data_IF_367385793053
#
_entry.id   IF_367385793053
#
_cell.length_a   1.000
_cell.length_b   1.000
_cell.length_c   1.000
_cell.angle_alpha   90.00
_cell.angle_beta   90.00
_cell.angle_gamma   90.00
#
_symmetry.space_group_name_H-M   'P 1'
#
loop_
_entity.id
_entity.type
_entity.pdbx_description
1 polymer ?
#
# COMPACT_ATOMS: atom_id res chain seq x y z
N UNK A 1 -10.59 13.23 5.05
CA UNK A 1 -9.31 12.99 5.61
C UNK A 1 -7.81 12.72 5.11
N UNK A 2 -6.71 13.86 4.84
CA UNK A 2 -5.56 13.62 4.28
C UNK A 2 -4.54 12.14 4.89
N UNK A 3 -3.71 11.94 3.86
CA UNK A 3 -2.75 11.14 3.85
C UNK A 3 -2.03 11.38 5.16
N UNK A 4 -1.69 12.40 5.79
CA UNK A 4 -0.74 12.39 6.80
C UNK A 4 -2.08 12.37 8.15
N UNK A 5 -3.42 12.34 8.19
CA UNK A 5 -3.83 12.04 9.23
C UNK A 5 -3.98 10.84 9.28
N UNK A 6 -4.06 10.02 8.22
CA UNK A 6 -3.99 8.29 8.08
C UNK A 6 -2.69 7.84 8.95
N UNK A 7 -1.47 8.15 8.26
CA UNK A 7 0.03 8.11 8.76
C UNK A 7 0.05 8.44 10.21
N UNK A 8 -0.16 9.16 10.57
CA UNK A 8 -0.28 9.72 12.23
C UNK A 8 -1.02 8.94 12.88
N UNK A 9 -2.32 8.26 12.48
CA UNK A 9 -3.23 7.24 13.01
C UNK A 9 -2.78 6.25 13.01
N UNK A 10 -2.04 5.50 12.50
CA UNK A 10 -1.53 3.79 12.37
C UNK A 10 -0.05 4.34 12.95
N UNK A 11 0.78 4.98 12.46
CA UNK A 11 2.12 5.09 12.57
C UNK A 11 3.08 5.64 14.30
N UNK A 12 1.85 7.10 13.99
CA UNK A 12 1.87 7.48 15.21
C UNK A 12 2.75 9.02 14.70
N UNK A 13 2.68 8.94 13.88
CA UNK A 13 3.67 10.16 12.66
C UNK A 13 3.46 10.28 11.07
N UNK A 14 3.71 11.28 10.50
CA UNK A 14 3.48 10.97 9.20
C UNK A 14 4.99 10.71 8.32
N UNK A 15 6.04 10.89 9.34
CA UNK A 15 7.25 10.66 8.74
C UNK A 15 7.77 8.68 9.05
N UNK A 16 7.30 8.42 8.21
CA UNK A 16 7.35 6.62 7.94
C UNK A 16 8.98 6.45 7.95
N UNK A 17 10.00 7.42 7.80
CA UNK A 17 11.66 7.34 7.72
C UNK A 17 11.84 7.39 9.20
N UNK A 18 10.96 8.43 10.20
CA UNK A 18 11.42 7.98 11.48
C UNK A 18 10.94 7.14 12.31
N UNK A 19 9.68 6.04 12.11
CA UNK A 19 9.55 5.19 12.38
C UNK A 19 10.15 4.12 13.07
N UNK A 20 10.45 3.59 14.13
CA UNK A 20 10.75 2.45 14.66
C UNK A 20 10.38 1.52 13.58
N UNK A 21 11.06 0.46 13.65
CA UNK A 21 10.20 -1.20 12.81
C UNK A 21 9.43 -1.66 13.58
N UNK A 22 9.38 -1.81 15.18
CA UNK A 22 8.81 -1.98 16.11
C UNK A 22 7.01 -1.34 15.85
N UNK A 23 7.33 0.33 15.54
CA UNK A 23 6.04 0.63 15.14
C UNK A 23 5.46 0.75 14.02
N UNK A 24 5.95 0.57 12.89
CA UNK A 24 6.02 0.02 11.36
C UNK A 24 5.29 -1.09 11.43
N UNK A 25 6.03 -2.12 12.40
CA UNK A 25 5.25 -3.29 12.37
C UNK A 25 3.42 -3.37 12.58
N UNK A 26 3.64 -2.81 14.21
CA UNK A 26 2.41 -2.69 14.87
C UNK A 26 1.47 -1.55 14.14
N UNK A 27 1.99 -0.49 13.11
CA UNK A 27 0.67 0.42 12.45
C UNK A 27 0.10 -0.50 10.91
N UNK A 28 1.26 -1.52 10.21
CA UNK A 28 1.26 -2.59 9.46
C UNK A 28 0.03 -3.44 9.96
N UNK A 29 0.25 -3.78 10.80
CA UNK A 29 -0.73 -4.99 11.53
C UNK A 29 -2.42 -4.05 11.38
N UNK A 30 -2.21 -3.03 12.27
CA UNK A 30 -3.54 -2.17 12.97
C UNK A 30 -4.22 -1.85 11.02
N UNK A 31 -3.30 -1.46 10.22
CA UNK A 31 -4.08 -1.24 8.62
C UNK A 31 -4.52 -2.22 8.17
N UNK A 32 -3.98 -3.58 8.55
CA UNK A 32 -4.37 -5.40 7.87
C UNK A 32 -5.91 -5.60 8.31
N UNK A 33 -5.97 -4.99 9.65
CA UNK A 33 -7.15 -4.94 10.39
C UNK A 33 -8.44 -3.97 10.16
N UNK A 34 -8.19 -3.35 9.79
CA UNK A 34 -8.79 -1.66 9.49
C UNK A 34 -9.04 -2.45 7.82
N UNK A 35 -8.39 -2.65 6.66
CA UNK A 35 -8.65 -3.37 5.82
C UNK A 35 -9.41 -4.37 5.39
N UNK A 36 -9.05 -5.76 6.24
CA UNK A 36 -9.98 -6.19 6.82
C UNK A 36 -11.83 -5.89 6.91
N UNK A 37 -11.96 -4.94 7.17
CA UNK A 37 -13.09 -4.56 7.68
C UNK A 37 -13.78 -3.62 6.54
N UNK A 38 -13.08 -2.82 5.93
CA UNK A 38 -13.41 -2.27 4.90
C UNK A 38 -14.40 -2.82 3.90
N UNK A 39 -15.44 -1.76 3.64
CA UNK A 39 -16.29 -2.18 2.68
C UNK A 39 -16.31 -0.97 1.54
N UNK A 40 -15.59 0.05 1.24
CA UNK A 40 -15.46 0.70 -0.05
C UNK A 40 -14.70 0.30 -0.46
N UNK A 41 -14.82 0.54 -2.03
CA UNK A 41 -13.68 -0.37 -3.27
C UNK A 41 -12.37 0.16 -3.18
N UNK A 42 -12.83 1.69 -3.18
CA UNK A 42 -11.42 2.50 -3.35
C UNK A 42 -10.72 2.75 -2.42
N UNK A 43 -11.64 2.79 -1.07
CA UNK A 43 -10.46 3.03 -0.01
C UNK A 43 -10.00 2.10 0.10
N UNK A 44 -10.44 0.89 0.04
CA UNK A 44 -9.82 -0.55 0.26
C UNK A 44 -8.28 -0.79 -1.13
N UNK A 45 -8.67 -0.14 -2.17
CA UNK A 45 -7.67 0.08 -3.19
C UNK A 45 -6.21 0.80 -2.52
N UNK A 46 -6.61 2.25 -2.16
CA UNK A 46 -6.07 2.73 -1.13
C UNK A 46 -5.12 2.29 -0.31
N UNK A 47 -5.81 1.62 0.67
CA UNK A 47 -4.93 1.06 1.86
C UNK A 47 -4.37 -0.03 1.16
N UNK A 48 -4.84 -0.59 0.34
CA UNK A 48 -3.94 -1.95 -0.46
C UNK A 48 -2.67 -2.16 -1.17
N UNK A 49 -2.73 -0.31 -1.81
CA UNK A 49 -1.63 0.11 -2.52
C UNK A 49 -0.22 0.47 -1.56
N UNK A 50 -1.13 1.49 -0.46
CA UNK A 50 0.08 1.58 0.87
C UNK A 50 0.19 0.32 1.23
N UNK A 51 -0.27 -0.63 1.57
CA UNK A 51 0.43 -2.21 2.51
C UNK A 51 1.65 -2.42 1.14
N UNK A 52 1.24 -2.45 -0.20
CA UNK A 52 2.13 -2.82 -0.96
C UNK A 52 3.76 -2.01 -1.35
N UNK A 53 3.43 -0.73 -0.76
CA UNK A 53 4.74 0.10 -1.14
C UNK A 53 5.50 -0.18 0.25
N UNK A 54 4.59 -0.79 1.13
CA UNK A 54 5.33 -1.31 2.38
C UNK A 54 5.78 -2.46 2.76
N UNK A 55 5.34 -3.25 1.50
CA UNK A 55 5.86 -4.70 1.35
C UNK A 55 5.10 -5.81 2.42
N UNK A 56 3.99 -5.65 2.66
CA UNK A 56 3.08 -5.76 3.35
C UNK A 56 1.44 -6.24 3.10
N UNK A 57 0.91 -6.06 1.77
CA UNK A 57 0.02 -6.22 1.08
C UNK A 57 -0.65 -7.88 0.76
N UNK A 58 -1.48 -8.00 1.19
CA UNK A 58 -2.34 -9.29 0.78
C UNK A 58 -2.56 -9.21 -0.22
N UNK A 59 -2.36 -10.86 -0.80
CA UNK A 59 -2.53 -11.14 -2.45
C UNK A 59 -3.93 -10.23 -2.81
N UNK A 60 -3.87 -10.34 -4.21
CA UNK A 60 -4.96 -9.96 -5.06
C UNK A 60 -6.30 -10.59 -4.38
N UNK A 61 -6.77 -12.23 -4.74
CA UNK A 61 -7.64 -12.73 -4.19
C UNK A 61 -8.19 -12.53 -3.09
N UNK A 62 -7.35 -12.49 -2.14
CA UNK A 62 -7.60 -11.77 -0.62
C UNK A 62 -8.03 -10.71 -0.27
N UNK A 63 -7.53 -9.60 -0.95
CA UNK A 63 -7.83 -8.17 -1.00
C UNK A 63 -8.95 -8.14 -1.64
N UNK A 64 -8.93 -8.74 -2.61
CA UNK A 64 -10.29 -8.12 -4.10
C UNK A 64 -11.41 -9.50 -4.13
N UNK A 65 -12.38 -9.76 -3.96
CA UNK A 65 -13.14 -10.76 -4.51
C UNK A 65 -13.74 -10.16 -5.49
N UNK A 66 -13.70 -9.23 -6.06
CA UNK A 66 -14.16 -9.02 -7.27
C UNK A 66 -13.09 -8.73 -8.55
N UNK A 67 -13.13 -9.75 -9.70
CA UNK A 67 -11.57 -9.15 -10.31
C UNK A 67 -11.64 -8.45 -11.11
N UNK A 68 -12.45 -7.37 -11.06
CA UNK A 68 -12.47 -5.87 -12.18
C UNK A 68 -11.51 -5.17 -11.01
N UNK A 69 -11.91 -4.98 -9.42
CA UNK A 69 -10.98 -4.35 -8.30
C UNK A 69 -9.37 -4.76 -8.27
N UNK A 70 -9.35 -6.20 -8.66
CA UNK A 70 -8.07 -6.84 -8.34
C UNK A 70 -7.51 -6.80 -9.91
N UNK A 71 -7.71 -6.38 -11.15
CA UNK A 71 -7.23 -5.61 -12.38
C UNK A 71 -6.77 -4.27 -12.05
N UNK A 72 -7.19 -3.49 -11.51
CA UNK A 72 -6.68 -1.67 -10.63
C UNK A 72 -5.54 -2.67 -9.93
N UNK A 73 -5.15 -3.39 -9.32
CA UNK A 73 -4.34 -3.59 -8.25
C UNK A 73 -3.59 -4.31 -9.39
N UNK A 74 -3.65 -5.35 -10.27
CA UNK A 74 -2.34 -5.13 -11.01
C UNK A 74 -2.24 -4.19 -11.76
N UNK A 75 -2.92 -3.64 -12.73
CA UNK A 75 -2.34 -2.31 -13.20
C UNK A 75 -1.67 -1.89 -12.11
N UNK A 76 -1.70 -1.24 -11.13
CA UNK A 76 -1.00 -0.20 -10.20
C UNK A 76 0.56 -0.95 -9.91
N UNK A 77 0.55 -2.43 -9.94
CA UNK A 77 1.92 -3.18 -9.64
C UNK A 77 2.89 -2.69 -11.22
N UNK A 78 1.98 -3.27 -11.93
CA UNK A 78 2.64 -3.06 -12.81
C UNK A 78 3.73 -1.66 -13.66
N UNK A 79 2.55 -0.41 -13.31
CA UNK A 79 2.88 1.33 -13.23
C UNK A 79 4.16 1.06 -12.58
N UNK A 80 3.94 0.71 -11.26
CA UNK A 80 5.21 0.35 -10.06
C UNK A 80 6.58 -0.19 -10.65
N UNK A 81 6.27 -0.93 -10.95
CA UNK A 81 7.48 -1.77 -12.15
C UNK A 81 7.51 -1.10 -12.87
N UNK A 82 7.53 -0.53 -13.43
CA UNK A 82 7.75 0.40 -15.08
C UNK A 82 8.26 1.56 -14.75
N UNK A 83 7.77 2.15 -13.14
CA UNK A 83 8.40 3.45 -12.93
C UNK A 83 9.94 2.67 -12.45
N UNK A 84 9.68 1.84 -11.35
CA UNK A 84 11.45 1.42 -11.14
C UNK A 84 12.07 0.84 -12.13
N UNK A 85 11.61 0.15 -13.35
CA UNK A 85 12.74 -0.34 -14.28
C UNK A 85 12.98 0.79 -15.70
N UNK A 86 12.42 2.10 -15.63
CA UNK A 86 12.57 3.30 -16.64
C UNK A 86 13.56 3.83 -15.71
N UNK A 87 13.79 4.11 -14.79
CA UNK A 87 15.03 4.43 -14.37
C UNK A 87 16.57 4.10 -14.29
N UNK A 88 16.35 1.86 -14.76
CA UNK A 88 17.10 1.62 -15.41
C UNK A 88 17.93 1.62 -16.90
N UNK A 89 17.20 2.57 -17.45
CA UNK A 89 17.06 2.40 -19.25
C UNK A 89 18.04 3.36 -19.51
N UNK A 90 18.15 4.50 -18.47
CA UNK A 90 18.64 5.85 -18.49
C UNK A 90 19.58 5.94 -17.71
N UNK A 91 20.79 4.50 -17.56
CA UNK A 91 21.94 4.34 -16.81
C UNK A 91 22.68 3.25 -17.91
N UNK A 92 23.15 3.83 -19.43
CA UNK A 92 24.50 3.53 -19.66
C UNK A 92 24.48 3.49 -21.38
N UNK A 93 25.44 4.50 -22.13
CA UNK A 93 26.38 4.52 -21.99
C UNK A 93 26.59 6.15 -21.91
#
# INVERSE_FOLDING_TARGET
MEFDDQMRRFFGTDDLGAVSPEGLASGIERMRVEFGLETDKGRRFAMWSLLYMLGSAPNLDVAFKDPQDGDAARTFMDLLDQANAGEADDRTP
#
